data_IF_515200684545
#
_entry.id   IF_515200684545
#
_cell.length_a   1.000
_cell.length_b   1.000
_cell.length_c   1.000
_cell.angle_alpha   90.00
_cell.angle_beta   90.00
_cell.angle_gamma   90.00
#
_symmetry.space_group_name_H-M   'P 1'
#
loop_
_entity.id
_entity.type
_entity.pdbx_description
1 polymer ?
#
# COMPACT_ATOMS: atom_id res chain seq x y z
N UNK A 1 6.51 26.06 -14.28
CA UNK A 1 6.92 24.62 -14.02
C UNK A 1 5.31 24.66 -13.01
N UNK A 2 4.20 23.50 -13.65
CA UNK A 2 2.98 23.13 -13.18
C UNK A 2 3.11 22.66 -11.67
N UNK A 3 2.54 23.68 -10.67
CA UNK A 3 2.45 22.55 -9.60
C UNK A 3 1.48 21.67 -9.82
N UNK A 4 2.52 20.56 -9.26
CA UNK A 4 1.96 18.59 -8.85
C UNK A 4 0.61 19.17 -7.93
N UNK A 5 -0.69 19.16 -8.39
CA UNK A 5 -1.48 18.85 -7.48
C UNK A 5 -1.47 18.17 -6.20
N UNK A 6 -0.51 17.91 -5.32
CA UNK A 6 -0.39 16.97 -4.72
C UNK A 6 -1.23 17.31 -3.45
N UNK A 7 -1.93 16.44 -2.44
CA UNK A 7 -2.48 16.68 -1.37
C UNK A 7 -1.66 17.42 -0.02
N UNK A 8 -2.09 18.39 0.16
CA UNK A 8 -1.11 18.94 1.52
C UNK A 8 -0.56 17.92 2.62
N UNK A 9 0.60 18.05 2.30
CA UNK A 9 1.55 17.04 3.60
C UNK A 9 2.00 15.52 2.80
N UNK A 10 1.52 15.33 1.45
CA UNK A 10 1.97 14.31 0.50
C UNK A 10 3.44 14.09 1.22
N UNK A 11 3.79 12.64 1.28
CA UNK A 11 5.31 12.35 1.39
C UNK A 11 6.54 12.88 0.31
N UNK A 12 5.86 12.82 -0.77
CA UNK A 12 6.87 12.91 -1.99
C UNK A 12 7.68 14.00 -1.98
N UNK A 13 6.49 15.42 -1.65
CA UNK A 13 6.52 17.13 -1.44
C UNK A 13 7.22 17.08 -0.16
N UNK A 14 7.53 16.76 0.60
CA UNK A 14 7.53 17.16 1.94
C UNK A 14 9.15 17.78 2.05
N UNK A 15 9.76 18.69 2.09
CA UNK A 15 11.17 19.82 2.35
C UNK A 15 11.65 18.70 3.34
N UNK A 16 11.26 18.26 4.75
CA UNK A 16 12.17 17.99 5.56
C UNK A 16 12.31 16.61 4.29
N UNK A 17 11.99 15.49 3.86
CA UNK A 17 12.50 14.57 3.59
C UNK A 17 13.05 14.96 2.43
N UNK A 18 12.75 15.39 1.69
CA UNK A 18 14.02 15.82 0.40
C UNK A 18 14.93 16.68 0.73
N UNK A 19 14.97 17.08 1.82
CA UNK A 19 16.15 17.58 2.67
C UNK A 19 16.75 16.32 3.27
N UNK A 20 16.58 15.78 3.70
CA UNK A 20 17.30 14.29 4.60
C UNK A 20 17.51 13.40 3.60
N UNK A 21 17.07 13.02 2.07
CA UNK A 21 17.60 12.21 0.73
C UNK A 21 18.07 12.61 -0.45
N UNK A 22 17.85 13.97 -0.15
CA UNK A 22 18.94 14.67 -1.52
C UNK A 22 19.40 15.78 -1.18
N UNK A 23 19.55 15.87 0.22
CA UNK A 23 20.55 17.22 0.63
C UNK A 23 20.13 18.58 0.13
N UNK A 24 18.78 18.91 -0.20
CA UNK A 24 18.25 20.37 -0.27
C UNK A 24 16.91 20.15 -1.03
N UNK A 25 15.86 20.49 -0.23
CA UNK A 25 14.26 20.65 -0.89
C UNK A 25 14.12 21.41 -2.16
N UNK A 26 14.95 22.87 -2.25
CA UNK A 26 14.79 23.64 -3.17
C UNK A 26 15.18 23.27 -4.90
N UNK A 27 14.06 23.61 -5.68
CA UNK A 27 13.95 23.55 -7.17
C UNK A 27 14.15 21.90 -7.72
N UNK A 28 13.50 20.88 -6.83
CA UNK A 28 13.26 20.19 -6.98
C UNK A 28 12.36 19.35 -7.52
N UNK A 29 12.37 18.68 -8.63
CA UNK A 29 10.81 17.85 -9.33
C UNK A 29 10.50 16.37 -8.20
N UNK A 30 9.76 16.06 -7.24
CA UNK A 30 10.43 15.31 -6.70
C UNK A 30 9.30 14.01 -7.14
N UNK A 31 10.33 13.10 -7.76
CA UNK A 31 9.63 11.71 -8.75
C UNK A 31 10.28 10.51 -7.82
N UNK A 32 10.63 10.28 -6.50
CA UNK A 32 10.99 9.52 -5.95
C UNK A 32 10.94 8.22 -5.07
N UNK A 33 9.49 8.32 -4.50
CA UNK A 33 8.59 7.89 -3.97
C UNK A 33 7.58 6.62 -5.01
N UNK A 34 7.25 5.92 -4.65
CA UNK A 34 5.97 5.02 -5.39
C UNK A 34 4.84 5.54 -4.47
N UNK A 35 4.51 7.02 -4.84
CA UNK A 35 3.03 7.51 -4.41
C UNK A 35 2.83 7.97 -5.69
N UNK A 36 1.26 7.78 -6.02
CA UNK A 36 0.57 8.12 -7.07
C UNK A 36 0.57 9.29 -7.26
N UNK A 37 0.70 10.65 -8.21
CA UNK A 37 0.57 11.82 -8.35
C UNK A 37 -1.14 11.89 -9.15
N UNK A 38 -1.55 10.90 -8.85
CA UNK A 38 -3.02 11.05 -9.51
C UNK A 38 -4.42 11.05 -8.56
N UNK A 39 -5.10 11.70 -8.61
CA UNK A 39 -6.54 11.74 -7.53
C UNK A 39 -6.93 9.92 -7.18
N UNK A 40 -7.78 8.88 -6.48
CA UNK A 40 -8.24 8.14 -6.33
C UNK A 40 -9.24 7.83 -6.89
N UNK A 41 -9.82 6.87 -7.31
CA UNK A 41 -11.00 6.58 -8.23
C UNK A 41 -12.18 7.15 -7.77
N UNK A 42 -13.36 8.21 -8.34
CA UNK A 42 -14.32 8.45 -7.10
C UNK A 42 -15.23 7.36 -6.33
N UNK A 43 -14.97 5.68 -6.64
CA UNK A 43 -15.80 4.76 -6.02
C UNK A 43 -14.83 4.62 -4.24
N UNK A 44 -13.59 4.98 -4.75
CA UNK A 44 -12.74 4.68 -3.23
C UNK A 44 -13.19 5.71 -2.17
N UNK A 45 -12.74 7.01 -2.65
CA UNK A 45 -13.37 8.37 -1.80
C UNK A 45 -14.74 8.29 -1.83
N UNK A 46 -16.04 7.78 -2.47
CA UNK A 46 -16.84 7.99 -1.91
C UNK A 46 -17.10 6.69 -0.56
N UNK A 47 -16.75 5.74 -1.35
CA UNK A 47 -16.72 4.35 -0.46
C UNK A 47 -15.80 5.02 1.27
N UNK A 48 -14.65 5.65 1.63
CA UNK A 48 -14.63 6.33 2.54
C UNK A 48 -15.19 6.85 3.38
N UNK A 49 -15.53 8.18 2.24
CA UNK A 49 -16.24 9.28 3.25
C UNK A 49 -18.01 8.53 3.76
N UNK A 50 -18.33 7.67 3.18
CA UNK A 50 -19.48 6.95 3.39
C UNK A 50 -19.36 6.14 4.70
N UNK A 51 -18.01 5.66 5.11
CA UNK A 51 -17.69 5.08 6.28
C UNK A 51 -17.50 5.89 7.29
N UNK A 52 -17.01 7.02 7.09
CA UNK A 52 -16.58 8.56 7.50
C UNK A 52 -17.78 8.87 8.10
N UNK A 53 -18.78 9.02 7.65
CA UNK A 53 -20.11 9.35 8.11
C UNK A 53 -21.15 8.33 8.74
N UNK A 54 -20.45 7.36 9.03
CA UNK A 54 -21.17 6.76 10.02
C UNK A 54 -20.85 6.65 11.85
N UNK A 55 -20.04 8.02 12.14
CA UNK A 55 -19.60 8.02 13.32
C UNK A 55 -18.62 7.00 14.27
N UNK A 56 -18.62 6.19 13.71
CA UNK A 56 -18.79 5.05 14.64
C UNK A 56 -17.13 4.57 14.32
N UNK A 57 -16.05 4.08 15.29
CA UNK A 57 -14.87 3.82 14.61
C UNK A 57 -14.21 2.95 15.84
N UNK A 58 -15.03 2.22 15.95
CA UNK A 58 -14.46 1.20 17.36
C UNK A 58 -13.57 -0.21 16.60
N UNK A 59 -13.69 -1.21 17.06
CA UNK A 59 -13.14 -2.62 16.44
C UNK A 59 -13.94 -3.13 15.57
N UNK A 60 -13.58 -3.56 14.50
CA UNK A 60 -14.27 -4.15 13.11
C UNK A 60 -14.39 -5.71 13.14
N UNK A 61 -15.21 -6.46 12.87
CA UNK A 61 -15.09 -7.85 12.25
C UNK A 61 -14.96 -7.34 10.54
N UNK A 62 -13.68 -8.28 9.90
CA UNK A 62 -13.82 -8.40 8.59
C UNK A 62 -14.86 -9.11 7.81
N UNK A 63 -15.49 -8.21 6.83
CA UNK A 63 -16.62 -9.23 5.89
C UNK A 63 -16.31 -9.66 5.14
N UNK A 64 -16.65 -11.22 4.98
CA UNK A 64 -16.33 -12.05 4.18
C UNK A 64 -16.28 -11.70 2.46
N UNK A 65 -17.10 -10.59 2.45
CA UNK A 65 -17.06 -9.84 0.84
C UNK A 65 -15.70 -9.52 0.80
N UNK A 66 -14.67 -9.14 1.37
CA UNK A 66 -13.56 -8.54 1.50
C UNK A 66 -12.64 -9.47 0.54
N UNK A 67 -12.40 -10.62 1.12
CA UNK A 67 -11.68 -11.75 0.68
C UNK A 67 -12.48 -12.52 -0.66
N UNK A 68 -13.90 -12.36 -1.31
CA UNK A 68 -14.42 -12.28 -2.31
C UNK A 68 -13.91 -11.45 -3.64
N UNK A 69 -14.33 -9.92 -2.95
CA UNK A 69 -13.29 -9.29 -3.76
C UNK A 69 -11.75 -9.08 -4.38
N UNK A 70 -11.17 -9.13 -3.64
CA UNK A 70 -9.96 -9.89 -4.07
C UNK A 70 -9.75 -11.11 -4.83
N UNK A 71 -10.53 -12.04 -4.79
CA UNK A 71 -10.29 -12.96 -5.65
C UNK A 71 -11.31 -12.95 -6.76
N UNK A 72 -12.44 -12.21 -6.74
CA UNK A 72 -13.28 -11.95 -8.26
C UNK A 72 -12.29 -10.97 -8.86
N UNK A 73 -11.11 -9.73 -8.58
CA UNK A 73 -10.14 -9.19 -9.35
C UNK A 73 -9.02 -9.90 -9.67
N UNK A 74 -8.59 -10.95 -9.25
CA UNK A 74 -7.16 -11.59 -9.44
C UNK A 74 -7.96 -12.49 -10.83
N UNK A 75 -9.40 -13.23 -10.44
CA UNK A 75 -9.60 -13.63 -11.98
C UNK A 75 -9.71 -13.22 -12.97
N UNK A 76 -10.52 -12.09 -12.85
CA UNK A 76 -10.73 -11.18 -13.93
C UNK A 76 -9.77 -10.75 -14.20
N UNK A 77 -8.80 -10.44 -13.64
CA UNK A 77 -7.76 -9.73 -13.91
C UNK A 77 -6.25 -10.67 -15.03
N UNK A 78 -6.20 -11.57 -13.92
CA UNK A 78 -4.98 -12.52 -14.13
C UNK A 78 -5.80 -14.16 -14.93
N UNK A 79 -6.83 -14.08 -14.07
CA UNK A 79 -7.63 -16.05 -14.52
C UNK A 79 -6.98 -16.86 -13.52
N UNK A 80 -6.22 -15.93 -12.48
CA UNK A 80 -6.44 -17.14 -11.30
C UNK A 80 -7.16 -16.90 -10.16
N UNK A 81 -7.54 -18.28 -9.57
CA UNK A 81 -8.31 -18.36 -8.44
C UNK A 81 -7.44 -18.48 -6.62
N UNK A 82 -8.53 -19.37 -5.92
CA UNK A 82 -8.20 -19.32 -4.77
C UNK A 82 -7.76 -21.02 -4.30
N UNK A 83 -8.00 -21.71 -5.66
CA UNK A 83 -7.84 -23.17 -5.36
C UNK A 83 -6.44 -23.49 -4.37
N UNK A 84 -6.78 -24.20 -2.85
CA UNK A 84 -6.64 -24.72 -2.37
C UNK A 84 -4.97 -23.50 -1.70
N UNK A 85 -5.59 -22.27 -1.86
CA UNK A 85 -5.03 -21.45 -0.87
C UNK A 85 -5.88 -20.81 0.12
N UNK A 86 -5.36 -20.09 1.40
CA UNK A 86 -5.99 -19.68 2.40
C UNK A 86 -5.29 -18.20 2.44
N UNK A 87 -6.20 -17.41 2.38
CA UNK A 87 -6.34 -15.93 2.26
C UNK A 87 -6.52 -15.11 3.90
N UNK A 88 -5.11 -14.68 3.93
CA UNK A 88 -5.14 -13.84 5.01
C UNK A 88 -4.71 -12.02 4.52
N UNK A 89 -5.41 -11.40 5.81
CA UNK A 89 -5.04 -9.94 5.39
C UNK A 89 -3.85 -9.34 6.57
N UNK A 90 -3.42 -8.42 5.80
CA UNK A 90 -2.10 -8.10 6.66
C UNK A 90 -1.75 -6.39 6.14
N UNK A 91 -1.55 -5.86 6.90
CA UNK A 91 -1.43 -4.29 6.88
C UNK A 91 -0.53 -4.12 5.69
N UNK A 92 0.42 -4.70 5.63
CA UNK A 92 1.42 -4.27 4.33
C UNK A 92 1.70 -5.64 3.81
N UNK A 93 2.73 -5.55 2.69
CA UNK A 93 3.47 -6.69 2.15
C UNK A 93 4.23 -6.72 2.75
N UNK A 94 5.71 -5.58 3.33
CA UNK A 94 6.78 -5.34 4.05
C UNK A 94 6.40 -6.21 5.46
N UNK A 95 5.12 -5.88 6.26
CA UNK A 95 4.97 -6.93 7.19
C UNK A 95 4.57 -8.44 7.20
N UNK A 96 4.13 -8.84 6.36
CA UNK A 96 3.48 -10.18 5.64
C UNK A 96 4.91 -10.80 5.29
N UNK A 97 6.05 -9.99 4.75
CA UNK A 97 7.42 -10.84 4.53
C UNK A 97 8.31 -10.85 5.67
N UNK A 98 7.89 -9.70 6.86
CA UNK A 98 8.88 -9.96 7.76
C UNK A 98 8.16 -11.22 8.90
N UNK A 99 6.89 -11.18 8.85
CA UNK A 99 6.35 -12.80 10.08
C UNK A 99 6.63 -13.32 8.72
N UNK A 100 6.42 -13.99 7.78
CA UNK A 100 7.12 -14.84 6.62
C UNK A 100 8.68 -15.27 7.18
N UNK A 101 9.40 -14.62 7.07
CA UNK A 101 10.86 -14.97 7.46
C UNK A 101 10.97 -15.39 8.72
N UNK A 102 10.29 -14.58 9.72
CA UNK A 102 10.04 -15.02 11.52
C UNK A 102 9.65 -16.43 11.36
N UNK A 103 8.45 -16.88 10.90
CA UNK A 103 8.14 -18.27 10.68
C UNK A 103 8.43 -19.27 10.24
N UNK A 104 9.21 -18.59 9.02
CA UNK A 104 9.91 -19.82 7.88
C UNK A 104 11.37 -19.70 8.00
N UNK A 105 11.77 -19.06 8.72
CA UNK A 105 13.38 -18.99 8.86
C UNK A 105 14.62 -19.35 10.25
N UNK A 106 15.27 -19.80 10.32
CA UNK A 106 15.91 -19.67 11.54
C UNK A 106 16.96 -18.75 11.78
N UNK A 107 17.24 -18.27 12.87
CA UNK A 107 18.29 -17.19 13.01
C UNK A 107 19.77 -17.81 12.36
N UNK A 108 20.19 -17.04 11.94
CA UNK A 108 21.87 -17.20 10.93
C UNK A 108 20.47 -17.81 9.41
N UNK A 109 19.91 -18.44 9.15
CA UNK A 109 19.67 -18.48 8.08
C UNK A 109 19.48 -17.60 6.99
N UNK A 110 19.89 -17.94 5.76
CA UNK A 110 19.91 -16.81 4.22
C UNK A 110 18.58 -16.95 3.77
N UNK A 111 18.15 -15.86 3.58
CA UNK A 111 17.19 -15.78 2.39
C UNK A 111 17.57 -15.38 0.59
N UNK A 112 17.09 -15.82 -0.27
CA UNK A 112 17.58 -15.48 -1.39
C UNK A 112 16.67 -14.48 -1.98
N UNK A 113 17.18 -13.59 -2.77
CA UNK A 113 16.88 -11.94 -3.21
C UNK A 113 17.74 -12.65 -4.40
N UNK A 114 16.65 -11.56 -5.56
CA UNK A 114 16.98 -11.47 -6.81
C UNK A 114 17.37 -9.59 -7.44
N UNK A 115 18.37 -9.32 -6.93
CA UNK A 115 19.20 -7.85 -7.11
C UNK A 115 18.72 -7.44 -8.65
N UNK A 116 18.56 -6.08 -8.78
CA UNK A 116 18.16 -4.86 -8.07
C UNK A 116 16.85 -5.13 -7.40
N UNK A 117 16.56 -4.96 -6.07
CA UNK A 117 15.54 -4.69 -5.38
C UNK A 117 15.37 -3.51 -4.82
#
# INVERSE_FOLDING_TARGET
>A
MEQLDLPPGALATNPGRLEQHFGHAEGLLPLWIAEPYLPLAPAITEAVTARAGQAWYGYESRPERLIAAFWDWMATRHGWDDTGLETTVSPSVGTSIGVLIDAFSVEGGGVILQPPV
#
